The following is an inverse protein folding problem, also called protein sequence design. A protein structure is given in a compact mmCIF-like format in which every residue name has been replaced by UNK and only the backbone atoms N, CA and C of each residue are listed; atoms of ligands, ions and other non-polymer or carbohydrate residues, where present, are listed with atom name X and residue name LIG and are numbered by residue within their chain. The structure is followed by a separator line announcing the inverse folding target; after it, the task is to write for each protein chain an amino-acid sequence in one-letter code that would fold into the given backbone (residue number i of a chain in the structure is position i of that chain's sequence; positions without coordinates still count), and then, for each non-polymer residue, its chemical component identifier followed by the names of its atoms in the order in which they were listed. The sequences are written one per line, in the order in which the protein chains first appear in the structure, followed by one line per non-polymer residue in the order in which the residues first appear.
data_IF_857970645200
#
_entry.id   IF_857970645200
#
_cell.length_a   1.000
_cell.length_b   1.000
_cell.length_c   1.000
_cell.angle_alpha   90.00
_cell.angle_beta   90.00
_cell.angle_gamma   90.00
#
_symmetry.space_group_name_H-M   'P 1'
#
loop_
_entity.id
_entity.type
_entity.pdbx_description
1 polymer ?
#
# COMPACT_ATOMS: atom_id res chain seq x y z
N UNK A 1 -6.06 19.08 -7.19
CA UNK A 1 -5.55 18.35 -6.38
C UNK A 1 -6.09 16.45 -6.64
N UNK A 2 -5.57 15.99 -5.74
CA UNK A 2 -5.73 15.36 -4.22
C UNK A 2 -4.11 14.97 -4.12
N UNK A 3 -3.88 15.05 -2.79
CA UNK A 3 -2.80 14.97 -2.09
C UNK A 3 -2.83 13.60 -1.36
N UNK A 4 -3.16 12.19 -2.58
CA UNK A 4 -3.74 10.96 -1.81
C UNK A 4 -2.02 9.67 -2.10
N UNK A 5 -1.25 10.43 -2.58
CA UNK A 5 -0.06 9.55 -2.83
C UNK A 5 0.71 8.72 -2.11
N UNK A 6 0.49 9.66 -0.88
CA UNK A 6 1.51 9.01 0.57
C UNK A 6 0.74 8.93 1.52
N UNK A 7 -0.99 8.37 1.80
CA UNK A 7 -1.56 7.78 2.98
C UNK A 7 -1.19 6.46 2.96
N UNK A 8 -0.61 5.42 2.33
CA UNK A 8 0.37 4.00 2.60
C UNK A 8 1.42 3.99 1.67
N UNK A 9 2.60 2.95 2.55
CA UNK A 9 3.40 2.59 2.22
C UNK A 9 3.39 1.77 1.30
N UNK A 10 3.96 2.18 -0.23
CA UNK A 10 3.55 1.13 -1.20
C UNK A 10 1.88 0.80 -1.42
N UNK A 11 1.00 2.10 -0.96
CA UNK A 11 -0.58 1.90 -1.60
C UNK A 11 -0.95 1.08 -0.09
N UNK A 12 -0.31 0.60 0.49
CA UNK A 12 -1.46 -0.08 1.74
C UNK A 12 -1.82 1.03 3.04
N UNK A 13 -3.16 0.57 2.78
CA UNK A 13 -3.97 1.72 3.67
C UNK A 13 -4.71 1.46 4.74
N UNK A 14 -4.35 1.64 6.05
CA UNK A 14 -5.42 1.55 7.16
C UNK A 14 -6.78 2.10 7.13
N UNK A 15 -7.99 1.09 7.05
CA UNK A 15 -8.80 1.64 7.06
C UNK A 15 -9.65 2.58 8.21
N UNK A 16 -8.93 1.77 9.25
CA UNK A 16 -9.42 2.27 10.74
C UNK A 16 -7.82 2.37 11.51
N UNK A 17 -7.06 4.06 11.38
CA UNK A 17 -5.76 4.33 12.11
C UNK A 17 -5.55 3.35 13.95
N UNK A 18 -6.59 3.64 14.19
CA UNK A 18 -6.74 3.30 15.71
C UNK A 18 -6.99 1.72 15.81
N UNK A 19 -6.52 0.99 14.74
CA UNK A 19 -7.02 -0.24 14.87
C UNK A 19 -5.82 -1.31 14.19
N UNK A 20 -4.64 -0.51 14.31
CA UNK A 20 -2.98 -1.21 13.53
C UNK A 20 -3.77 -1.95 12.35
N UNK A 21 -4.54 -1.94 11.22
CA UNK A 21 -4.30 -2.15 9.87
C UNK A 21 -5.09 -3.94 10.46
N UNK A 22 -6.12 -3.98 11.37
CA UNK A 22 -6.78 -4.76 11.54
C UNK A 22 -7.98 -5.10 10.42
N UNK A 23 -8.04 -3.71 9.39
CA UNK A 23 -8.50 -4.05 8.15
C UNK A 23 -7.95 -2.78 7.34
N UNK A 24 -7.13 -3.02 6.64
CA UNK A 24 -7.24 -2.30 5.57
C UNK A 24 -7.00 -2.42 3.70
N UNK A 25 -6.97 -1.30 3.02
CA UNK A 25 -6.85 -1.50 1.57
C UNK A 25 -5.66 -1.46 0.59
N UNK A 26 -5.32 -2.50 -0.08
CA UNK A 26 -4.63 -2.40 -1.20
C UNK A 26 -4.51 -1.39 -2.47
N UNK A 27 -4.07 -0.08 -2.57
CA UNK A 27 -4.32 0.59 -3.25
C UNK A 27 -3.10 0.95 -4.04
N UNK A 28 -2.57 0.23 -5.15
CA UNK A 28 -1.35 0.10 -5.35
C UNK A 28 -1.52 1.63 -6.73
N UNK A 29 -0.80 2.30 -6.92
CA UNK A 29 -0.44 3.56 -7.94
C UNK A 29 0.74 3.46 -8.23
N UNK A 30 1.29 3.63 -9.35
CA UNK A 30 2.59 3.53 -9.99
C UNK A 30 2.63 4.88 -10.88
N UNK A 31 3.43 5.55 -9.79
CA UNK A 31 4.28 6.77 -10.92
C UNK A 31 4.39 6.14 -11.99
N UNK A 32 4.46 7.09 -13.37
CA UNK A 32 5.15 6.74 -14.47
C UNK A 32 6.59 6.17 -14.79
N UNK A 33 7.38 6.64 -13.64
CA UNK A 33 8.60 6.48 -13.58
C UNK A 33 9.09 5.19 -12.43
N UNK A 34 8.21 4.57 -12.29
CA UNK A 34 7.94 3.71 -11.08
C UNK A 34 7.50 2.14 -11.63
N UNK A 35 8.44 1.56 -11.71
CA UNK A 35 7.95 0.08 -12.60
C UNK A 35 7.55 -0.96 -11.46
N UNK A 36 8.38 -0.99 -9.97
CA UNK A 36 7.57 -1.65 -9.29
C UNK A 36 7.89 -0.94 -7.80
N UNK A 37 7.03 -1.80 -6.83
CA UNK A 37 7.01 -1.57 -5.58
C UNK A 37 6.75 -2.46 -4.14
N UNK A 38 8.14 -2.41 -3.35
CA UNK A 38 8.40 -3.43 -2.30
C UNK A 38 7.81 -2.71 -1.14
N UNK A 39 6.31 -3.00 -0.58
CA UNK A 39 6.57 -2.63 1.14
C UNK A 39 6.06 -4.08 2.02
N UNK A 40 6.44 -3.13 3.43
CA UNK A 40 5.60 -4.09 4.56
C UNK A 40 5.85 -3.02 5.81
N UNK A 41 4.51 -4.04 6.27
CA UNK A 41 3.77 -2.94 7.41
C UNK A 41 4.49 -3.92 8.74
N UNK A 42 4.42 -4.01 9.49
CA UNK A 42 4.70 -4.60 10.77
C UNK A 42 3.31 -4.03 11.67
N UNK A 43 2.04 -4.71 11.85
CA UNK A 43 0.96 -4.74 12.43
C UNK A 43 1.11 -5.49 13.86
N UNK A 44 -0.09 -5.33 14.60
CA UNK A 44 -0.31 -6.10 16.03
C UNK A 44 -0.31 -7.33 15.52
N UNK A 45 -0.96 -7.91 14.36
CA UNK A 45 -1.92 -8.85 13.54
C UNK A 45 -0.53 -9.91 12.87
N UNK A 46 0.50 -9.20 13.08
CA UNK A 46 1.54 -10.00 11.59
C UNK A 46 1.84 -8.98 10.29
N UNK A 47 2.63 -9.59 10.07
CA UNK A 47 3.43 -8.36 8.60
C UNK A 47 2.90 -8.52 7.45
N UNK A 48 2.11 -7.23 7.58
CA UNK A 48 1.39 -6.85 5.73
C UNK A 48 2.86 -6.94 4.92
N UNK A 49 2.89 -7.42 3.95
CA UNK A 49 3.82 -7.77 2.67
C UNK A 49 3.54 -7.64 1.25
N UNK A 50 3.47 -6.20 0.77
CA UNK A 50 2.69 -6.18 -0.75
C UNK A 50 4.06 -5.64 -1.91
N UNK A 51 3.94 -6.50 -2.43
CA UNK A 51 5.20 -6.42 -3.91
C UNK A 51 3.97 -6.54 -5.21
N UNK A 52 4.64 -5.42 -5.87
CA UNK A 52 3.40 -4.51 -6.94
C UNK A 52 4.65 -4.35 -8.05
N UNK A 53 4.12 -4.37 -9.43
CA UNK A 53 5.13 -4.52 -10.23
C UNK A 53 4.03 -3.87 -11.73
N UNK A 54 4.22 -2.86 -12.32
CA UNK A 54 3.13 -2.06 -13.57
C UNK A 54 2.87 -3.16 -14.66
N UNK A 55 4.08 -4.20 -14.73
CA UNK A 55 4.04 -4.80 -16.16
C UNK A 55 2.50 -6.21 -15.65
N UNK A 56 2.16 -5.99 -14.47
CA UNK A 56 1.28 -6.94 -14.31
C UNK A 56 -0.15 -6.57 -14.49
N UNK A 57 -0.33 -6.22 -15.36
CA UNK A 57 -2.17 -5.55 -15.08
C UNK A 57 -2.37 -6.74 -16.72
N UNK A 58 -3.16 -7.65 -16.16
CA UNK A 58 -3.96 -8.92 -16.64
C UNK A 58 -5.06 -8.82 -16.61
#
# INVERSE_FOLDING_TARGET
MPLSFFKGIGGICSIDENLGYKKFIIALSFPSDIEWVEAGIFSPYGTIKVIGNEARKE
#
